data_IF_820249565832
#
_entry.id   IF_820249565832
#
_cell.length_a   1.000
_cell.length_b   1.000
_cell.length_c   1.000
_cell.angle_alpha   90.00
_cell.angle_beta   90.00
_cell.angle_gamma   90.00
#
_symmetry.space_group_name_H-M   'P 1'
#
loop_
_entity.id
_entity.type
_entity.pdbx_description
1 polymer ?
#
# COMPACT_ATOMS: atom_id res chain seq x y z
N UNK A 1 7.01 -9.38 12.79
CA UNK A 1 7.20 -7.78 12.83
C UNK A 1 6.21 -6.87 13.06
N UNK A 2 6.51 -5.83 13.70
CA UNK A 2 5.83 -5.32 14.25
C UNK A 2 5.88 -3.91 13.58
N UNK A 3 5.02 -3.63 12.64
CA UNK A 3 5.15 -2.24 11.65
C UNK A 3 4.31 -0.95 11.88
N UNK A 4 4.88 0.48 12.69
CA UNK A 4 3.44 1.18 12.68
C UNK A 4 3.46 1.88 11.94
N UNK A 5 2.28 2.34 11.19
CA UNK A 5 2.20 2.65 9.66
C UNK A 5 1.56 4.48 10.21
N UNK A 6 1.47 4.99 11.40
CA UNK A 6 1.14 6.17 11.79
C UNK A 6 0.02 6.18 11.10
N UNK A 7 -0.55 7.96 11.39
CA UNK A 7 -1.49 8.36 10.37
C UNK A 7 -1.83 7.73 8.97
N UNK A 8 -0.88 7.63 8.11
CA UNK A 8 -0.87 7.15 6.79
C UNK A 8 -2.13 5.90 6.58
N UNK A 9 -2.30 5.10 7.40
CA UNK A 9 -3.30 4.37 7.77
C UNK A 9 -4.22 4.72 7.24
N UNK A 10 -4.74 5.89 7.79
CA UNK A 10 -6.28 6.58 8.01
C UNK A 10 -6.08 7.86 6.89
N UNK A 11 -4.93 7.47 6.32
CA UNK A 11 -4.79 8.81 5.07
C UNK A 11 -5.20 8.11 3.45
N UNK A 12 -6.09 6.71 3.43
CA UNK A 12 -5.98 5.96 2.74
C UNK A 12 -7.21 6.53 1.97
N UNK A 13 -7.28 6.22 0.57
CA UNK A 13 -8.60 6.81 -0.16
C UNK A 13 -9.68 5.95 0.02
N UNK A 14 -9.59 4.74 0.95
CA UNK A 14 -10.89 4.05 0.69
C UNK A 14 -10.87 3.76 2.21
N UNK A 15 -10.36 4.43 3.47
CA UNK A 15 -10.37 5.11 4.76
C UNK A 15 -9.50 3.83 5.14
N UNK A 16 -9.37 3.73 6.60
CA UNK A 16 -8.70 2.96 7.33
C UNK A 16 -8.61 1.32 6.93
N UNK A 17 -9.31 0.91 6.90
CA UNK A 17 -9.40 -0.86 6.22
C UNK A 17 -8.46 -0.94 4.71
N UNK A 18 -8.99 0.42 3.95
CA UNK A 18 -8.09 -0.06 2.59
C UNK A 18 -6.33 0.39 2.51
N UNK A 19 -6.33 1.22 3.83
CA UNK A 19 -4.57 1.39 4.17
C UNK A 19 -4.09 0.20 4.64
N UNK A 20 -4.92 -0.57 5.41
CA UNK A 20 -4.45 -1.96 5.96
C UNK A 20 -4.33 -2.78 5.05
N UNK A 21 -5.11 -3.13 4.27
CA UNK A 21 -4.83 -4.32 3.03
C UNK A 21 -3.79 -3.63 2.25
N UNK A 22 -3.79 -2.17 1.64
CA UNK A 22 -3.01 -1.69 0.68
C UNK A 22 -0.94 -2.40 1.55
N UNK A 23 -0.88 -2.00 2.55
CA UNK A 23 0.04 -2.23 3.64
C UNK A 23 0.42 -3.99 3.43
N UNK A 24 -0.49 -4.86 3.70
CA UNK A 24 -0.47 -5.92 3.30
C UNK A 24 -0.30 -6.55 2.51
N UNK A 25 -0.85 -5.91 1.06
CA UNK A 25 -0.45 -5.78 -0.61
C UNK A 25 0.88 -6.12 -1.04
N UNK A 26 1.42 -4.42 0.17
CA UNK A 26 2.72 -3.91 -0.41
C UNK A 26 3.82 -4.91 0.03
N UNK A 27 3.65 -5.69 1.50
CA UNK A 27 4.34 -6.58 1.76
C UNK A 27 4.35 -7.62 0.90
N UNK A 28 3.53 -8.21 0.83
CA UNK A 28 3.08 -9.59 -0.48
C UNK A 28 3.94 -9.44 -1.64
N UNK A 29 3.90 -7.99 -2.24
CA UNK A 29 4.49 -7.80 -3.43
C UNK A 29 5.97 -7.85 -2.75
N UNK A 30 6.51 -6.84 -2.25
CA UNK A 30 8.00 -7.28 -1.58
C UNK A 30 8.62 -8.33 -1.54
N UNK A 31 7.93 -9.13 -0.65
CA UNK A 31 8.19 -10.47 -0.83
C UNK A 31 8.01 -11.36 -2.19
N UNK A 32 7.38 -11.45 -2.83
CA UNK A 32 7.43 -12.04 -4.01
C UNK A 32 8.34 -11.19 -5.32
N UNK A 33 9.12 -10.15 -4.61
CA UNK A 33 9.91 -9.33 -5.48
C UNK A 33 8.97 -8.69 -6.78
N UNK A 34 8.15 -7.82 -6.60
CA UNK A 34 7.51 -7.17 -7.65
C UNK A 34 8.11 -5.89 -7.48
N UNK A 35 8.50 -4.99 -8.75
CA UNK A 35 8.34 -3.60 -8.57
C UNK A 35 7.15 -2.56 -8.08
N UNK A 36 7.22 -1.70 -8.30
CA UNK A 36 6.56 -0.59 -7.35
C UNK A 36 5.18 -0.41 -8.24
N UNK A 37 5.39 -0.53 -9.96
CA UNK A 37 3.98 -0.32 -10.69
C UNK A 37 4.16 -1.57 -10.92
N UNK A 38 4.28 -2.86 -10.56
CA UNK A 38 3.65 -3.96 -11.18
C UNK A 38 2.76 -4.59 -9.87
N UNK A 39 3.13 -4.17 -8.78
CA UNK A 39 2.48 -3.92 -7.73
C UNK A 39 1.20 -3.18 -7.35
N UNK A 40 1.34 -1.77 -8.06
CA UNK A 40 0.41 -1.16 -7.92
C UNK A 40 -0.76 -1.36 -9.04
N UNK A 41 -0.43 -2.20 -9.85
CA UNK A 41 -1.34 -2.59 -11.43
C UNK A 41 -1.80 -3.83 -10.76
N UNK A 42 -1.62 -4.54 -10.18
CA UNK A 42 -1.99 -5.87 -9.38
C UNK A 42 -2.77 -5.98 -8.12
N UNK A 43 -2.78 -4.87 -7.20
CA UNK A 43 -3.18 -4.35 -6.23
C UNK A 43 -3.86 -3.15 -5.90
N UNK A 44 -5.00 -3.05 -5.63
CA UNK A 44 -6.03 -1.78 -6.19
C UNK A 44 -5.93 -0.98 -4.74
N UNK A 45 -5.46 -1.76 -3.69
CA UNK A 45 -5.47 -0.85 -2.86
C UNK A 45 -4.16 -0.37 -2.63
N UNK A 46 -3.49 -0.82 -2.78
CA UNK A 46 -2.07 -0.54 -2.91
C UNK A 46 -1.47 0.75 -4.15
N UNK A 47 -2.31 0.24 -5.18
CA UNK A 47 -2.32 1.25 -6.46
C UNK A 47 -2.70 2.68 -5.77
N UNK A 48 -3.96 2.67 -5.29
CA UNK A 48 -4.70 3.88 -4.89
C UNK A 48 -3.38 4.72 -3.69
N UNK A 49 -2.84 3.50 -2.78
CA UNK A 49 -1.60 4.38 -1.67
C UNK A 49 -0.54 4.92 -2.79
N UNK A 50 -0.23 4.49 -4.01
CA UNK A 50 0.84 4.85 -4.82
C UNK A 50 0.15 6.28 -5.70
N UNK A 51 -0.65 6.14 -5.95
CA UNK A 51 -1.37 7.66 -6.76
C UNK A 51 -1.25 8.54 -5.55
N UNK A 52 -1.53 8.26 -4.66
CA UNK A 52 -1.64 9.53 -3.50
C UNK A 52 0.32 9.84 -3.00
N UNK A 53 0.91 8.82 -2.87
CA UNK A 53 2.23 9.03 -1.93
C UNK A 53 3.04 8.64 -2.79
N UNK A 54 3.35 7.96 -3.83
CA UNK A 54 4.28 7.44 -4.98
C UNK A 54 5.07 8.71 -5.44
N UNK A 55 4.84 10.06 -5.30
CA UNK A 55 5.22 10.74 -6.09
C UNK A 55 6.10 11.81 -5.16
N UNK A 56 5.99 11.70 -3.89
CA UNK A 56 7.28 12.55 -2.57
C UNK A 56 8.46 11.14 -2.28
#
# INVERSE_FOLDING_TARGET
LLYMAGGGIMAHPDGPQGGVIALNQAWKAAVDGLSVDEAAKQYPEFGKSVTVFGKK
#
